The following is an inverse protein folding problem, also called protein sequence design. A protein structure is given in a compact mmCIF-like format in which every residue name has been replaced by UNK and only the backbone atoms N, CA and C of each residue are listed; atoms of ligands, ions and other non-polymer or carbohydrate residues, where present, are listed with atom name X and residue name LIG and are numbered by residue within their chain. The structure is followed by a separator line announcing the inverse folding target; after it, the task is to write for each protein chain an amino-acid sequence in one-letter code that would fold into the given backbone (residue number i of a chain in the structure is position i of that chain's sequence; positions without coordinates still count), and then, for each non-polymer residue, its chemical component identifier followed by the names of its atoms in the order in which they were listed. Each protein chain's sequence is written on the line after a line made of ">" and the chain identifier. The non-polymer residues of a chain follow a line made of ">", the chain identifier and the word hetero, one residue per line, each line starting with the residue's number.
data_IF_669321414182
#
_entry.id   IF_669321414182
#
_cell.length_a   1.000
_cell.length_b   1.000
_cell.length_c   1.000
_cell.angle_alpha   90.00
_cell.angle_beta   90.00
_cell.angle_gamma   90.00
#
_symmetry.space_group_name_H-M   'P 1'
#
loop_
_entity.id
_entity.type
_entity.pdbx_description
1 polymer ?
#
# COMPACT_ATOMS: atom_id res chain seq x y z
N UNK A 1 -44.12 -42.13 -16.46
CA UNK A 1 -43.10 -41.49 -17.56
C UNK A 1 -42.31 -39.95 -16.27
N UNK A 2 -40.99 -40.65 -16.82
CA UNK A 2 -39.80 -40.00 -15.82
C UNK A 2 -40.15 -38.88 -15.40
N UNK A 3 -39.69 -38.89 -13.84
CA UNK A 3 -39.45 -37.81 -12.91
C UNK A 3 -38.08 -36.82 -13.52
N UNK A 4 -38.34 -35.42 -13.55
CA UNK A 4 -37.48 -34.54 -14.07
C UNK A 4 -37.97 -33.15 -13.22
N UNK A 5 -37.60 -33.18 -12.14
CA UNK A 5 -36.98 -31.70 -10.93
C UNK A 5 -35.60 -31.40 -10.94
N UNK A 6 -35.52 -30.18 -12.09
CA UNK A 6 -33.96 -29.98 -11.66
C UNK A 6 -34.26 -28.57 -11.40
N UNK A 7 -34.22 -28.15 -9.75
CA UNK A 7 -33.78 -26.85 -9.29
C UNK A 7 -32.33 -27.25 -8.28
N UNK A 8 -31.13 -27.34 -8.68
CA UNK A 8 -30.05 -27.26 -8.43
C UNK A 8 -30.16 -25.83 -8.44
N UNK A 9 -30.61 -25.31 -7.70
CA UNK A 9 -30.21 -24.02 -7.69
C UNK A 9 -28.46 -24.17 -6.88
N UNK A 10 -27.43 -23.97 -7.82
CA UNK A 10 -26.34 -23.34 -7.81
C UNK A 10 -26.02 -22.54 -7.50
N UNK A 11 -26.39 -22.17 -5.99
CA UNK A 11 -26.24 -20.38 -5.46
C UNK A 11 -24.44 -20.78 -4.87
N UNK A 12 -23.89 -20.31 -6.24
CA UNK A 12 -22.10 -19.85 -6.59
C UNK A 12 -21.94 -19.42 -4.88
N UNK A 13 -20.79 -20.56 -4.29
CA UNK A 13 -20.82 -20.06 -2.98
C UNK A 13 -20.10 -19.07 -2.84
N UNK A 14 -21.05 -18.20 -1.84
CA UNK A 14 -20.78 -16.59 -1.59
C UNK A 14 -19.16 -16.70 -0.50
N UNK A 15 -18.41 -16.51 -1.36
CA UNK A 15 -17.02 -16.26 -0.84
C UNK A 15 -17.08 -14.78 0.01
N UNK A 16 -17.12 -15.45 1.57
CA UNK A 16 -17.31 -14.60 2.73
C UNK A 16 -16.03 -13.91 2.42
N UNK A 17 -15.89 -12.37 2.39
CA UNK A 17 -15.14 -11.25 2.23
C UNK A 17 -13.98 -11.75 3.98
N UNK A 18 -13.05 -11.80 3.83
CA UNK A 18 -12.44 -12.15 5.30
C UNK A 18 -12.68 -10.36 5.82
N UNK A 19 -13.00 -10.40 7.25
CA UNK A 19 -12.77 -8.98 7.69
C UNK A 19 -11.30 -7.90 7.76
N UNK A 20 -10.75 -9.30 8.06
CA UNK A 20 -8.94 -8.35 8.17
C UNK A 20 -8.60 -8.02 6.44
N UNK A 21 -9.37 -8.33 5.23
CA UNK A 21 -9.21 -7.62 4.23
C UNK A 21 -9.85 -6.52 4.18
N UNK A 22 -11.11 -5.84 4.63
CA UNK A 22 -11.47 -4.87 5.01
C UNK A 22 -10.57 -4.18 5.86
N UNK A 23 -10.32 -4.59 7.07
CA UNK A 23 -9.46 -3.96 7.47
C UNK A 23 -8.17 -3.16 6.98
N UNK A 24 -7.79 -3.99 6.12
CA UNK A 24 -6.50 -3.69 5.39
C UNK A 24 -6.57 -2.57 4.13
N UNK A 25 -7.81 -2.69 3.45
CA UNK A 25 -8.37 -1.99 2.36
C UNK A 25 -8.53 -0.45 3.40
N UNK A 26 -9.34 -0.34 4.50
CA UNK A 26 -9.77 0.53 4.89
C UNK A 26 -8.32 1.33 5.29
N UNK A 27 -7.59 0.62 6.07
CA UNK A 27 -6.25 1.51 6.40
C UNK A 27 -5.24 1.72 5.66
N UNK A 28 -5.47 0.82 4.38
CA UNK A 28 -4.48 1.57 3.41
C UNK A 28 -5.05 2.57 2.10
N UNK A 29 -6.57 2.56 2.44
CA UNK A 29 -7.17 3.99 1.73
C UNK A 29 -6.95 5.13 2.29
N UNK A 30 -7.66 5.43 3.70
CA UNK A 30 -6.88 6.14 4.68
C UNK A 30 -5.45 6.54 4.23
N UNK A 31 -4.68 5.73 4.75
CA UNK A 31 -3.35 6.19 4.74
C UNK A 31 -2.67 7.23 3.38
N UNK A 32 -3.45 6.38 2.01
CA UNK A 32 -3.15 6.81 0.94
C UNK A 32 -3.34 7.99 0.59
N UNK A 33 -4.68 8.30 0.96
CA UNK A 33 -5.27 9.45 1.32
C UNK A 33 -4.87 10.38 2.06
N UNK A 34 -4.06 10.53 2.92
CA UNK A 34 -3.55 11.18 3.65
C UNK A 34 -2.18 11.31 3.17
N UNK A 35 -1.02 10.49 3.11
CA UNK A 35 -0.11 11.18 2.03
C UNK A 35 -0.47 11.51 0.71
N UNK A 36 -1.48 11.72 -0.40
CA UNK A 36 -1.52 12.57 -1.34
C UNK A 36 -1.87 13.77 -0.60
N UNK A 37 -2.64 13.96 0.03
CA UNK A 37 -3.11 15.13 0.36
C UNK A 37 -1.96 16.04 1.30
N UNK A 38 -1.33 15.51 2.29
CA UNK A 38 -0.05 15.39 2.63
C UNK A 38 1.00 16.22 1.73
N UNK A 39 1.21 15.25 0.66
CA UNK A 39 2.49 15.62 -0.54
C UNK A 39 1.57 16.65 -1.31
N UNK A 40 0.35 16.84 -1.80
CA UNK A 40 -0.54 18.20 -1.91
C UNK A 40 -0.17 19.51 -1.65
N UNK A 41 -0.14 19.43 -0.60
CA UNK A 41 -0.44 20.46 0.59
C UNK A 41 1.18 20.80 0.37
N UNK A 42 1.88 20.57 0.41
CA UNK A 42 3.70 20.21 0.13
C UNK A 42 3.95 20.79 -0.79
N UNK A 43 3.45 20.66 -1.54
CA UNK A 43 3.46 21.10 -3.18
C UNK A 43 3.00 22.29 -3.66
N UNK A 44 1.63 22.33 -3.14
CA UNK A 44 1.54 23.59 -3.70
C UNK A 44 1.45 24.68 -2.57
N UNK A 45 2.74 24.75 -1.92
CA UNK A 45 3.36 25.71 -1.19
C UNK A 45 2.17 26.37 0.19
N UNK A 46 1.29 25.52 0.17
CA UNK A 46 -0.18 26.12 1.58
C UNK A 46 0.26 26.22 2.37
N UNK A 47 1.60 25.69 3.40
CA UNK A 47 2.09 25.19 4.25
C UNK A 47 3.09 26.19 4.89
N UNK A 48 3.28 27.13 5.45
CA UNK A 48 4.23 27.67 5.96
C UNK A 48 5.11 26.98 7.10
N UNK A 49 5.85 26.78 6.30
CA UNK A 49 7.10 25.67 6.57
C UNK A 49 8.22 26.75 7.08
N UNK A 50 8.73 26.13 8.69
CA UNK A 50 9.96 26.87 9.19
C UNK A 50 11.18 26.47 8.22
N UNK A 51 12.13 27.35 7.89
CA UNK A 51 13.27 27.52 7.26
C UNK A 51 13.92 26.12 6.73
N UNK A 52 13.98 25.81 8.08
CA UNK A 52 14.68 24.37 8.54
C UNK A 52 13.79 23.25 7.47
N UNK A 53 12.45 22.72 7.65
CA UNK A 53 12.29 21.82 6.53
C UNK A 53 12.07 22.15 5.42
N UNK A 54 11.48 23.43 5.18
CA UNK A 54 12.38 23.61 3.24
C UNK A 54 13.06 23.68 2.42
N UNK A 55 14.19 23.76 3.53
CA UNK A 55 15.63 23.66 3.43
C UNK A 55 15.56 21.63 2.96
N UNK A 56 14.93 20.99 3.94
CA UNK A 56 14.92 19.76 3.70
C UNK A 56 14.05 19.23 2.69
N UNK A 57 12.87 19.57 2.36
CA UNK A 57 12.31 19.49 1.42
C UNK A 57 12.92 20.32 -0.24
N UNK A 58 13.69 21.02 -0.16
CA UNK A 58 14.69 21.34 -1.71
C UNK A 58 15.65 20.20 -1.73
N UNK A 59 15.86 19.39 -0.67
CA UNK A 59 16.91 17.99 -0.69
C UNK A 59 15.63 17.11 -1.73
N UNK A 60 14.46 16.81 -1.25
CA UNK A 60 13.90 15.99 -2.27
C UNK A 60 13.26 16.58 -3.60
N UNK A 61 13.62 15.60 -4.19
CA UNK A 61 14.07 15.86 -6.48
C UNK A 61 12.25 15.16 -6.69
N UNK A 62 12.01 16.29 -7.43
CA UNK A 62 10.88 15.77 -8.40
C UNK A 62 10.77 14.31 -8.22
N UNK A 63 11.68 13.84 -8.86
CA UNK A 63 11.60 12.82 -8.93
C UNK A 63 11.21 11.24 -7.55
N UNK A 64 11.99 12.03 -6.72
CA UNK A 64 11.43 11.03 -5.46
C UNK A 64 9.90 11.32 -5.09
N UNK A 65 9.36 12.55 -5.11
CA UNK A 65 7.93 12.69 -5.65
C UNK A 65 7.12 12.18 -6.44
N UNK A 66 7.87 11.69 -7.74
CA UNK A 66 7.07 10.59 -8.37
C UNK A 66 6.85 9.21 -8.30
N UNK A 67 8.38 8.94 -7.66
CA UNK A 67 7.84 7.64 -6.97
C UNK A 67 6.99 7.43 -5.60
N UNK A 68 7.18 8.58 -5.35
CA UNK A 68 5.99 8.19 -3.76
C UNK A 68 4.92 8.13 -4.28
N UNK A 69 4.12 8.50 -5.62
CA UNK A 69 2.72 8.87 -6.25
C UNK A 69 2.89 7.60 -6.81
N UNK A 70 3.80 7.13 -7.24
CA UNK A 70 3.90 5.49 -8.14
C UNK A 70 3.73 4.73 -7.26
N UNK A 71 4.48 4.95 -6.20
CA UNK A 71 4.12 3.70 -5.53
C UNK A 71 2.85 3.93 -4.36
N UNK A 72 2.31 5.07 -3.94
CA UNK A 72 1.04 4.86 -3.72
C UNK A 72 0.14 4.37 -4.30
N UNK A 73 -0.12 4.81 -5.66
CA UNK A 73 -0.71 4.58 -6.77
C UNK A 73 -0.89 2.48 -6.61
N UNK A 74 0.21 2.01 -6.92
CA UNK A 74 0.50 0.89 -6.59
C UNK A 74 -0.19 0.26 -5.78
N UNK A 75 0.30 0.35 -4.26
CA UNK A 75 -0.55 0.14 -3.01
C UNK A 75 -2.01 0.09 -3.46
N UNK A 76 -2.17 0.85 -3.62
CA UNK A 76 -4.05 1.35 -3.22
C UNK A 76 -4.47 0.17 -4.77
N UNK A 77 -3.74 -0.02 -5.78
CA UNK A 77 -4.69 -1.13 -7.16
C UNK A 77 -3.58 -2.41 -6.45
N UNK A 78 -2.89 -2.72 -5.53
CA UNK A 78 -2.79 -3.86 -5.03
C UNK A 78 -3.84 -4.44 -3.84
N UNK A 79 -4.31 -3.40 -3.03
CA UNK A 79 -5.06 -3.38 -1.63
C UNK A 79 -6.51 -3.43 -2.19
N UNK A 80 -6.81 -2.72 -3.13
CA UNK A 80 -7.68 -2.68 -4.29
C UNK A 80 -8.31 -4.03 -5.03
N UNK A 81 -7.34 -4.74 -5.39
CA UNK A 81 -7.07 -6.30 -5.80
C UNK A 81 -7.07 -7.22 -5.11
N UNK A 82 -6.73 -6.98 -3.27
CA UNK A 82 -7.01 -7.77 -2.13
C UNK A 82 -8.28 -8.01 -2.11
N UNK A 83 -8.99 -6.96 -2.08
CA UNK A 83 -10.48 -6.75 -1.62
C UNK A 83 -11.63 -7.32 -2.45
N UNK A 84 -11.35 -7.20 -3.76
CA UNK A 84 -11.75 -8.19 -4.75
C UNK A 84 -11.34 -9.40 -4.88
N UNK A 85 -10.53 -10.11 -4.02
CA UNK A 85 -9.97 -11.81 -3.63
C UNK A 85 -9.27 -12.07 -5.17
N UNK A 86 -8.63 -11.16 -5.90
CA UNK A 86 -7.86 -11.11 -7.48
C UNK A 86 -6.28 -11.67 -7.06
N UNK A 87 -5.97 -13.28 -7.15
CA UNK A 87 -4.71 -13.42 -7.26
C UNK A 87 -3.66 -12.93 -7.71
N UNK A 88 -3.75 -11.71 -8.98
CA UNK A 88 -2.79 -10.40 -8.64
C UNK A 88 -2.62 -9.67 -8.34
N UNK A 89 -3.41 -9.59 -6.90
CA UNK A 89 -3.06 -8.77 -5.18
C UNK A 89 -1.42 -8.95 -4.82
N UNK A 90 -1.36 -10.28 -4.93
CA UNK A 90 -0.07 -10.47 -4.41
C UNK A 90 1.17 -10.46 -4.94
N UNK A 91 1.17 -10.28 -6.21
CA UNK A 91 1.89 -9.63 -7.32
C UNK A 91 2.29 -8.14 -7.46
N UNK A 92 1.29 -7.88 -7.11
CA UNK A 92 0.77 -5.90 -6.93
C UNK A 92 1.35 -5.68 -5.80
N UNK A 93 0.89 -6.41 -4.85
CA UNK A 93 1.59 -5.80 -3.53
C UNK A 93 2.84 -6.25 -3.54
N UNK A 94 3.37 -7.44 -3.81
CA UNK A 94 4.68 -7.66 -3.73
C UNK A 94 5.71 -6.41 -4.79
N UNK A 95 4.89 -6.24 -5.71
CA UNK A 95 5.56 -5.17 -6.70
C UNK A 95 5.91 -3.94 -5.62
N UNK A 96 4.81 -3.60 -5.58
CA UNK A 96 4.76 -2.26 -4.28
C UNK A 96 5.64 -2.17 -3.05
N UNK A 97 5.81 -3.30 -2.16
CA UNK A 97 6.90 -3.09 -1.69
C UNK A 97 8.15 -3.46 -1.73
N UNK A 98 8.49 -4.31 -3.15
CA UNK A 98 9.95 -3.95 -3.95
C UNK A 98 10.66 -2.85 -4.17
N UNK A 99 9.23 -2.04 -4.16
CA UNK A 99 9.45 -0.94 -4.96
C UNK A 99 9.81 0.28 -3.86
N UNK A 100 9.48 0.23 -2.62
CA UNK A 100 9.04 0.78 -1.28
C UNK A 100 10.55 0.13 -0.91
N UNK A 101 11.19 -0.91 -0.75
CA UNK A 101 12.24 -1.34 -0.21
C UNK A 101 13.64 -0.64 -1.17
N UNK A 102 13.41 -0.56 -2.51
CA UNK A 102 14.31 -0.14 -2.82
C UNK A 102 14.66 1.57 -2.95
N UNK A 103 13.12 2.23 -3.35
CA UNK A 103 13.48 3.50 -2.72
C UNK A 103 14.12 4.17 -1.42
N UNK A 104 13.62 3.29 -0.48
CA UNK A 104 14.32 3.43 1.09
C UNK A 104 15.67 2.93 0.78
N UNK A 105 15.41 2.18 0.28
CA UNK A 105 17.28 1.87 0.01
C UNK A 105 18.32 2.84 -0.77
N UNK A 106 18.20 3.26 -1.74
CA UNK A 106 18.22 4.32 -2.48
C UNK A 106 18.53 5.52 -1.86
N UNK A 107 17.57 6.26 -0.72
CA UNK A 107 17.36 7.50 -0.50
C UNK A 107 18.88 7.04 0.75
N UNK A 108 19.07 6.06 1.83
CA UNK A 108 19.38 5.60 2.66
C UNK A 108 21.32 5.69 1.98
N UNK A 109 21.35 5.54 1.12
CA UNK A 109 22.68 5.66 -0.09
C UNK A 109 23.27 6.55 -0.49
N UNK A 110 22.15 7.94 -1.06
CA UNK A 110 22.64 8.82 -1.57
C UNK A 110 22.80 10.27 0.16
N UNK A 111 21.92 9.54 1.35
CA UNK A 111 21.76 10.37 2.25
C UNK A 111 21.60 9.56 3.48
N UNK A 112 22.37 10.43 4.60
CA UNK A 112 22.34 9.81 5.94
C UNK A 112 21.21 9.93 6.65
N UNK A 113 20.46 8.76 6.71
CA UNK A 113 18.77 8.80 7.24
C UNK A 113 18.97 9.27 8.82
N UNK A 114 19.88 9.03 9.80
CA UNK A 114 20.07 9.67 10.81
C UNK A 114 20.13 11.36 10.62
N UNK A 115 20.54 11.84 9.93
CA UNK A 115 21.46 13.16 9.93
C UNK A 115 20.05 13.92 8.95
N UNK A 116 18.70 13.03 8.46
CA UNK A 116 17.66 14.13 7.75
C UNK A 116 16.43 13.52 7.90
N UNK A 117 16.63 12.50 8.92
CA UNK A 117 15.32 11.87 9.36
C UNK A 117 15.06 12.14 10.70
N UNK A 118 13.86 12.16 11.67
CA UNK A 118 13.79 12.42 12.99
C UNK A 118 13.86 11.08 13.79
N UNK A 119 14.52 10.25 15.01
CA UNK A 119 14.24 9.06 14.85
C UNK A 119 12.89 8.42 14.71
N UNK A 120 11.70 9.41 15.50
CA UNK A 120 10.24 9.52 15.21
C UNK A 120 9.73 9.04 13.29
N UNK A 121 10.18 9.52 12.58
CA UNK A 121 10.01 9.49 11.26
C UNK A 121 10.87 8.06 11.27
N UNK A 122 11.64 7.68 11.24
CA UNK A 122 12.46 6.40 10.99
C UNK A 122 11.60 5.32 11.63
N UNK A 123 11.32 5.85 12.46
CA UNK A 123 10.33 4.33 13.11
C UNK A 123 9.06 4.17 12.35
N UNK A 124 8.22 5.09 12.23
CA UNK A 124 7.31 5.64 11.43
C UNK A 124 7.51 4.55 9.98
N UNK A 125 8.39 4.94 9.53
CA UNK A 125 8.83 4.36 8.23
C UNK A 125 9.04 2.67 8.25
N UNK A 126 9.69 2.20 9.58
CA UNK A 126 10.31 0.82 9.82
C UNK A 126 8.31 0.48 10.24
N UNK A 127 8.09 0.94 10.82
CA UNK A 127 6.38 0.18 10.84
C UNK A 127 5.79 0.56 9.64
N UNK A 128 5.55 1.07 8.73
CA UNK A 128 5.03 1.44 7.45
C UNK A 128 5.55 0.05 6.51
N UNK A 129 7.14 -0.07 6.14
CA UNK A 129 7.24 -1.51 5.89
C UNK A 129 7.15 -2.90 6.29
N UNK A 130 7.00 -3.28 7.84
CA UNK A 130 6.46 -3.82 8.37
C UNK A 130 5.58 -4.22 8.07
N UNK A 131 4.42 -3.18 7.95
CA UNK A 131 2.68 -3.76 7.68
C UNK A 131 2.56 -4.00 6.23
N UNK A 132 3.38 -3.36 5.37
CA UNK A 132 3.40 -3.44 4.15
C UNK A 132 3.48 -5.46 3.91
N UNK A 133 4.97 -5.26 4.44
CA UNK A 133 5.07 -7.21 4.34
C UNK A 133 4.25 -7.76 5.03
N UNK A 134 3.91 -7.46 5.77
CA UNK A 134 2.34 -7.88 6.36
C UNK A 134 1.26 -8.81 5.65
N UNK A 135 1.14 -7.15 4.96
CA UNK A 135 -0.08 -7.49 4.10
C UNK A 135 0.41 -8.67 2.94
N UNK A 136 1.53 -8.04 2.63
CA UNK A 136 1.87 -8.84 1.35
C UNK A 136 1.54 -10.39 1.88
N UNK A 137 2.29 -10.66 2.64
CA UNK A 137 2.29 -11.99 3.26
C UNK A 137 1.27 -12.47 3.54
N UNK A 138 0.25 -11.74 4.35
CA UNK A 138 -1.21 -12.13 4.42
C UNK A 138 -2.06 -12.72 3.00
N UNK A 139 -1.65 -11.57 2.18
CA UNK A 139 -2.16 -12.11 0.67
C UNK A 139 -1.58 -13.07 0.34
N UNK A 140 -0.54 -13.55 -0.03
CA UNK A 140 0.24 -15.16 -0.32
C UNK A 140 -0.39 -15.78 0.35
N UNK A 141 -0.56 -15.84 2.03
CA UNK A 141 -1.35 -17.31 2.61
C UNK A 141 -2.56 -17.45 1.79
N UNK A 142 -3.50 -16.49 1.62
CA UNK A 142 -4.95 -15.94 1.24
C UNK A 142 -4.76 -17.01 -0.25
N UNK A 143 -3.66 -16.79 -1.05
CA UNK A 143 -3.76 -17.09 -2.75
C UNK A 143 -3.68 -18.41 -2.18
N UNK A 144 -2.69 -18.98 -1.25
CA UNK A 144 -2.10 -20.57 -0.81
C UNK A 144 -3.46 -20.94 -0.28
N UNK A 145 -4.36 -20.55 0.37
CA UNK A 145 -5.41 -21.26 0.75
C UNK A 145 -6.57 -21.45 -0.27
N UNK A 146 -6.29 -20.85 -1.63
CA UNK A 146 -7.45 -21.53 -2.69
C UNK A 146 -8.29 -20.21 -2.64
N UNK A 147 -8.69 -18.53 -2.02
CA UNK A 147 -9.42 -18.08 -1.24
C UNK A 147 -9.51 -17.20 -2.52
N UNK A 148 -8.21 -16.45 -3.01
CA UNK A 148 -8.45 -15.95 -4.27
C UNK A 148 -9.00 -16.55 -5.36
N UNK A 149 -9.44 -15.81 -6.48
CA UNK A 149 -10.09 -16.63 -7.78
C UNK A 149 -9.15 -15.91 -9.06
#
# INVERSE_FOLDING_TARGET
>A
MTDATPTRTDAAPVRKRPILVWIIFLFYLISCVQVIVAMFFVSAGGVDMAPEQQAYLAKFTAMDRVIGYANAGITLVGVTLLFSLRKQAVNVLALAFALNLFSTAVVWFKTDPAAVTSPTGLLAQALGIGMLGLVVFYSWRLNKRGLLA
#
